data_IF_582543984309
#
_entry.id   IF_582543984309
#
_cell.length_a   1.000
_cell.length_b   1.000
_cell.length_c   1.000
_cell.angle_alpha   90.00
_cell.angle_beta   90.00
_cell.angle_gamma   90.00
#
_symmetry.space_group_name_H-M   'P 1'
#
loop_
_entity.id
_entity.type
_entity.pdbx_description
1 polymer ?
#
# COMPACT_ATOMS: atom_id res chain seq x y z
N UNK A 1 -23.35 1.99 72.23
CA UNK A 1 -23.60 2.68 71.13
C UNK A 1 -22.37 2.02 70.16
N UNK A 2 -22.22 1.52 69.15
CA UNK A 2 -21.34 1.54 68.32
C UNK A 2 -21.42 2.14 67.21
N UNK A 3 -20.66 3.27 66.48
CA UNK A 3 -20.88 3.75 65.45
C UNK A 3 -20.05 3.08 64.33
N UNK A 4 -20.66 3.41 63.40
CA UNK A 4 -20.85 2.55 62.29
C UNK A 4 -19.57 3.75 60.92
N UNK A 5 -18.21 3.19 60.78
CA UNK A 5 -17.90 4.11 59.94
C UNK A 5 -18.09 3.28 58.29
N UNK A 6 -18.86 4.41 57.79
CA UNK A 6 -19.30 4.97 56.43
C UNK A 6 -18.09 4.36 55.42
N UNK A 7 -17.36 3.52 54.59
CA UNK A 7 -16.30 3.75 53.92
C UNK A 7 -16.84 4.25 52.51
N UNK A 8 -16.65 5.51 51.63
CA UNK A 8 -17.23 5.88 50.55
C UNK A 8 -15.75 5.63 49.46
N UNK A 9 -16.15 4.43 48.82
CA UNK A 9 -15.21 3.83 47.52
C UNK A 9 -15.89 4.49 46.75
N UNK A 10 -14.84 5.31 46.56
CA UNK A 10 -14.64 6.29 45.27
C UNK A 10 -14.24 5.50 44.05
N UNK A 11 -14.95 4.52 43.09
CA UNK A 11 -14.50 4.75 41.97
C UNK A 11 -14.26 5.80 40.77
N UNK A 12 -13.06 5.68 40.39
CA UNK A 12 -12.47 6.52 39.65
C UNK A 12 -13.00 5.55 38.08
N UNK A 13 -14.00 6.24 37.38
CA UNK A 13 -14.34 5.67 36.30
C UNK A 13 -12.99 6.23 35.20
N UNK A 14 -11.98 5.62 34.81
CA UNK A 14 -11.09 6.25 33.46
C UNK A 14 -11.92 5.75 32.88
N UNK A 15 -12.68 7.16 32.10
CA UNK A 15 -12.68 7.16 30.90
C UNK A 15 -11.89 6.95 29.71
N UNK A 16 -11.28 5.70 28.92
CA UNK A 16 -10.41 5.43 27.74
C UNK A 16 -11.38 6.48 27.00
N UNK A 17 -10.90 7.89 26.72
CA UNK A 17 -10.72 8.55 25.79
C UNK A 17 -9.73 8.19 24.39
N UNK A 18 -9.93 7.06 23.91
CA UNK A 18 -9.57 6.48 22.32
C UNK A 18 -9.60 7.98 21.55
N UNK A 19 -8.67 9.10 21.63
CA UNK A 19 -8.32 9.88 20.34
C UNK A 19 -8.27 8.84 19.12
N UNK A 20 -9.20 9.41 18.20
CA UNK A 20 -9.28 9.10 16.85
C UNK A 20 -8.01 9.07 16.54
N UNK A 21 -6.72 8.91 16.63
CA UNK A 21 -5.21 9.01 16.10
C UNK A 21 -5.40 8.36 14.33
N UNK A 22 -5.20 9.12 14.03
CA UNK A 22 -4.85 9.14 12.39
C UNK A 22 -4.38 7.24 12.27
N UNK A 23 -5.06 6.64 11.88
CA UNK A 23 -3.94 5.34 11.40
C UNK A 23 -2.85 4.87 11.09
N UNK A 24 -2.35 5.06 11.87
CA UNK A 24 -0.17 4.96 11.24
C UNK A 24 -0.73 3.34 10.24
N UNK A 25 -0.15 4.44 9.04
CA UNK A 25 0.21 3.99 7.71
C UNK A 25 0.86 2.66 7.86
N UNK A 26 2.36 2.70 8.59
CA UNK A 26 3.28 1.68 8.45
C UNK A 26 3.17 0.84 10.10
N UNK A 27 2.36 1.22 10.41
CA UNK A 27 1.66 -0.42 11.85
C UNK A 27 1.99 -1.71 11.31
N UNK A 28 2.74 -2.15 12.35
CA UNK A 28 3.43 -3.60 12.06
C UNK A 28 1.89 -4.46 11.27
N UNK A 29 2.03 -5.47 10.42
CA UNK A 29 1.30 -6.51 9.94
C UNK A 29 2.13 -7.54 9.71
N UNK A 30 1.52 -8.73 10.51
CA UNK A 30 2.14 -9.99 9.71
C UNK A 30 1.25 -9.97 8.24
N UNK A 31 2.26 -10.72 7.38
CA UNK A 31 1.88 -10.73 5.76
C UNK A 31 0.95 -12.35 5.80
N UNK A 32 -0.65 -12.24 4.64
CA UNK A 32 -1.43 -13.61 5.33
C UNK A 32 -1.90 -13.75 3.77
N UNK A 33 -2.40 -15.07 3.59
CA UNK A 33 -2.74 -15.28 2.12
C UNK A 33 -4.26 -15.29 2.39
N UNK A 34 -4.64 -14.14 1.21
CA UNK A 34 -6.30 -13.74 0.88
C UNK A 34 -6.91 -14.77 0.89
N UNK A 35 -6.29 -15.45 -0.46
CA UNK A 35 -7.25 -16.31 -1.20
C UNK A 35 -6.04 -17.06 -2.27
N UNK A 36 -5.95 -18.28 -2.81
CA UNK A 36 -5.70 -18.85 -3.99
C UNK A 36 -4.56 -18.44 -4.01
N UNK A 37 -3.45 -17.54 -5.23
CA UNK A 37 -2.23 -17.15 -4.99
C UNK A 37 -2.20 -15.91 -4.84
N UNK A 38 -3.24 -15.19 -4.07
CA UNK A 38 -3.23 -13.70 -3.69
C UNK A 38 -3.16 -13.95 -2.17
N UNK A 39 -2.44 -12.65 -1.94
CA UNK A 39 -1.54 -12.76 -0.41
C UNK A 39 -1.45 -10.98 0.17
N UNK A 40 -2.09 -10.30 1.07
CA UNK A 40 -1.55 -9.67 1.73
C UNK A 40 -0.09 -9.64 1.97
N UNK A 41 0.23 -8.42 1.86
CA UNK A 41 2.38 -7.67 2.30
C UNK A 41 2.49 -6.69 2.46
N UNK A 42 1.36 -5.86 2.45
CA UNK A 42 1.57 -4.41 2.99
C UNK A 42 1.23 -4.61 5.00
N UNK A 43 1.88 -3.02 5.29
CA UNK A 43 1.61 -2.69 6.74
C UNK A 43 -0.06 -2.95 6.56
N UNK A 44 -0.45 -2.72 8.12
CA UNK A 44 -1.68 -2.50 8.81
C UNK A 44 -2.52 -1.15 8.52
N UNK A 45 -2.17 -0.25 8.01
CA UNK A 45 -2.54 0.91 7.89
C UNK A 45 -2.54 0.93 6.14
N UNK A 46 -1.98 0.42 5.28
CA UNK A 46 -2.17 0.50 3.65
C UNK A 46 -2.18 -0.96 3.01
N UNK A 47 -2.73 -0.78 2.01
CA UNK A 47 -2.61 -2.21 1.56
C UNK A 47 -1.98 -2.80 0.19
N UNK A 48 -0.78 -3.57 0.63
CA UNK A 48 -0.15 -3.84 -0.42
C UNK A 48 -0.47 -6.03 -0.93
N UNK A 49 -0.48 -5.95 -2.29
CA UNK A 49 -1.20 -7.35 -2.43
C UNK A 49 -0.14 -7.85 -3.62
N UNK A 50 0.02 -8.99 -2.97
CA UNK A 50 1.06 -9.84 -3.74
C UNK A 50 0.50 -10.84 -4.46
N UNK A 51 0.19 -11.18 -5.87
CA UNK A 51 -0.01 -12.28 -6.94
C UNK A 51 0.64 -13.16 -7.52
N UNK A 52 0.58 -14.39 -7.49
CA UNK A 52 1.78 -15.06 -7.30
C UNK A 52 1.63 -16.52 -8.68
N UNK A 53 2.82 -16.88 -9.14
CA UNK A 53 2.78 -17.95 -10.07
C UNK A 53 4.12 -18.24 -10.38
N UNK A 54 4.33 -19.54 -10.88
CA UNK A 54 5.89 -19.72 -10.84
C UNK A 54 6.32 -18.90 -12.22
N UNK A 55 5.43 -18.33 -13.16
CA UNK A 55 6.39 -17.81 -13.89
C UNK A 55 6.45 -16.15 -13.65
N UNK A 56 6.72 -15.93 -12.58
CA UNK A 56 6.39 -14.43 -11.93
C UNK A 56 5.29 -14.45 -11.21
N UNK A 57 5.66 -12.71 -10.62
CA UNK A 57 4.07 -12.54 -9.14
C UNK A 57 4.11 -11.26 -10.03
N UNK A 58 3.18 -10.38 -9.34
CA UNK A 58 2.62 -9.11 -9.68
C UNK A 58 2.13 -8.64 -8.31
N UNK A 59 3.01 -7.30 -8.22
CA UNK A 59 2.28 -6.63 -6.76
C UNK A 59 1.45 -5.49 -7.46
N UNK A 60 0.98 -5.41 -6.18
CA UNK A 60 -0.57 -4.03 -6.25
C UNK A 60 0.28 -2.99 -5.00
N UNK A 61 0.50 -1.94 -5.35
CA UNK A 61 0.67 -0.48 -4.53
C UNK A 61 2.13 -0.93 -3.55
N UNK A 62 2.68 0.22 -3.50
CA UNK A 62 4.23 0.09 -2.36
C UNK A 62 4.22 0.61 -1.48
N UNK A 63 3.01 1.07 -1.54
CA UNK A 63 2.67 1.93 0.76
C UNK A 63 3.23 3.09 0.70
N UNK A 64 3.60 3.60 1.58
CA UNK A 64 4.36 4.90 1.90
C UNK A 64 5.79 4.40 1.74
N UNK A 65 6.88 5.44 1.58
CA UNK A 65 8.45 5.44 1.21
C UNK A 65 8.93 4.45 2.50
N UNK A 66 8.27 4.24 3.43
CA UNK A 66 8.85 3.43 4.67
C UNK A 66 8.44 2.03 4.34
N UNK A 67 7.25 1.86 3.64
CA UNK A 67 6.26 0.47 3.92
C UNK A 67 7.48 -0.55 3.15
N UNK A 68 8.14 -0.53 1.81
CA UNK A 68 8.51 -0.77 1.15
C UNK A 68 10.00 -1.87 1.78
N UNK A 69 10.23 -1.27 2.74
CA UNK A 69 10.87 -2.21 3.01
C UNK A 69 10.31 -3.33 4.25
N UNK A 70 9.04 -3.33 4.70
CA UNK A 70 8.18 -4.14 5.45
C UNK A 70 7.47 -5.05 4.44
N UNK A 71 7.60 -4.51 2.97
CA UNK A 71 6.72 -5.22 1.66
C UNK A 71 7.74 -6.08 1.28
N UNK A 72 8.98 -5.73 1.07
CA UNK A 72 10.20 -6.40 0.71
C UNK A 72 10.13 -7.79 1.71
N UNK A 73 10.33 -7.91 2.82
CA UNK A 73 10.54 -8.75 4.11
C UNK A 73 9.09 -9.49 4.03
N UNK A 74 7.74 -8.69 3.93
CA UNK A 74 7.00 -9.49 3.96
C UNK A 74 6.59 -11.40 2.37
N UNK A 75 7.17 -10.06 1.76
CA UNK A 75 7.27 -11.11 0.80
C UNK A 75 8.09 -12.29 1.05
N UNK A 76 8.92 -12.15 1.36
CA UNK A 76 10.35 -13.33 1.54
C UNK A 76 9.76 -13.43 2.97
N UNK A 77 9.48 -13.21 3.84
CA UNK A 77 8.74 -14.44 4.73
C UNK A 77 7.85 -15.21 4.24
N UNK A 78 6.80 -14.98 3.48
CA UNK A 78 6.15 -16.10 2.80
C UNK A 78 6.68 -17.05 1.84
N UNK A 79 8.04 -16.83 1.27
CA UNK A 79 8.76 -17.84 0.71
C UNK A 79 9.09 -17.33 -0.77
N UNK A 80 8.43 -16.06 -0.80
CA UNK A 80 8.66 -15.29 -2.36
C UNK A 80 9.85 -14.60 -2.76
N UNK A 81 10.00 -14.27 -4.06
CA UNK A 81 11.49 -13.41 -4.07
C UNK A 81 10.94 -12.09 -4.66
N UNK A 82 11.36 -11.04 -3.70
CA UNK A 82 10.57 -9.61 -4.73
C UNK A 82 11.54 -9.51 -5.95
N UNK A 83 12.28 -9.93 -6.56
CA UNK A 83 13.25 -10.42 -7.66
C UNK A 83 12.45 -11.14 -8.79
N UNK A 84 11.30 -12.06 -8.05
CA UNK A 84 10.03 -12.70 -9.46
C UNK A 84 8.93 -11.52 -9.93
N UNK A 85 8.81 -10.48 -9.47
CA UNK A 85 8.02 -9.57 -9.20
C UNK A 85 8.16 -8.64 -10.85
N UNK A 86 7.19 -9.57 -11.61
CA UNK A 86 7.20 -8.73 -13.32
C UNK A 86 7.18 -7.26 -13.43
N UNK A 87 5.60 -7.03 -12.89
CA UNK A 87 4.65 -5.67 -12.58
C UNK A 87 4.35 -5.18 -11.65
N UNK A 88 4.67 -4.06 -11.41
CA UNK A 88 4.18 -3.39 -10.09
C UNK A 88 3.00 -2.41 -10.75
N UNK A 89 1.55 -2.93 -10.27
CA UNK A 89 0.56 -1.95 -10.10
C UNK A 89 0.52 -1.31 -9.74
N UNK A 90 -0.64 0.14 -9.49
CA UNK A 90 -0.93 1.05 -8.98
C UNK A 90 -2.33 1.52 -9.03
N UNK A 91 -2.84 1.91 -7.56
CA UNK A 91 -4.23 1.82 -7.81
C UNK A 91 -4.39 3.38 -8.43
N UNK A 92 -3.59 4.32 -7.09
CA UNK A 92 -3.37 5.51 -7.57
C UNK A 92 -1.52 6.20 -7.13
N UNK A 93 -1.64 7.68 -7.60
CA UNK A 93 -0.46 8.21 -7.03
C UNK A 93 -0.14 8.88 -5.91
N UNK A 94 -0.59 8.69 -4.81
CA UNK A 94 -0.21 9.50 -3.87
C UNK A 94 0.36 8.39 -2.99
N UNK A 95 1.27 9.17 -2.02
CA UNK A 95 2.62 9.27 -1.27
C UNK A 95 2.46 7.88 -0.44
N UNK A 96 1.17 7.84 0.28
CA UNK A 96 0.81 6.34 0.62
C UNK A 96 0.69 5.08 0.46
N UNK A 97 0.43 5.31 -0.92
CA UNK A 97 0.13 4.03 -2.03
C UNK A 97 1.17 3.97 -2.78
N UNK A 98 1.62 5.20 -3.65
CA UNK A 98 2.79 5.53 -4.44
C UNK A 98 4.13 5.71 -3.97
N UNK A 99 4.29 5.78 -2.70
CA UNK A 99 5.83 6.33 -2.21
C UNK A 99 7.21 5.20 -2.33
N UNK A 100 6.69 4.11 -1.88
CA UNK A 100 7.84 2.26 -1.67
C UNK A 100 8.38 2.33 -3.44
N UNK A 101 7.67 3.34 -4.06
CA UNK A 101 7.37 2.12 -5.93
C UNK A 101 8.78 1.88 -6.20
N UNK A 102 9.95 3.43 -5.75
CA UNK A 102 11.05 3.33 -6.70
C UNK A 102 12.14 2.56 -5.72
N UNK A 103 11.40 2.12 -5.25
CA UNK A 103 12.97 0.90 -3.83
C UNK A 103 12.33 -0.20 -4.77
N UNK A 104 10.80 -0.47 -4.49
CA UNK A 104 10.35 -1.86 -4.53
C UNK A 104 10.86 -2.48 -6.95
N UNK A 105 10.34 -1.44 -7.67
CA UNK A 105 11.70 -1.44 -8.36
C UNK A 105 12.72 -1.62 -8.84
N UNK A 106 13.71 -0.89 -7.79
CA UNK A 106 15.01 -0.97 -7.93
C UNK A 106 15.27 -2.72 -7.22
N UNK A 107 14.75 -3.30 -6.43
CA UNK A 107 14.97 -4.13 -5.89
C UNK A 107 13.93 -6.02 -7.07
N UNK A 108 13.21 -5.71 -8.06
CA UNK A 108 12.33 -6.19 -8.62
C UNK A 108 12.61 -6.34 -9.81
N UNK A 109 13.84 -5.27 -10.46
CA UNK A 109 13.30 -4.67 -11.76
C UNK A 109 12.09 -5.23 -12.54
N UNK A 110 10.76 -4.84 -11.73
CA UNK A 110 9.12 -4.76 -12.59
C UNK A 110 9.32 -3.68 -13.24
N UNK A 111 8.64 -3.78 -14.12
CA UNK A 111 7.82 -2.56 -15.13
C UNK A 111 6.69 -1.94 -13.68
N UNK A 112 6.46 -0.71 -13.48
CA UNK A 112 5.34 -0.11 -12.66
C UNK A 112 4.34 0.47 -14.39
N UNK A 113 3.12 -0.16 -14.02
CA UNK A 113 1.94 -0.10 -14.54
C UNK A 113 1.25 0.88 -13.79
N UNK A 114 0.81 1.95 -14.59
CA UNK A 114 -0.35 2.73 -14.16
C UNK A 114 -1.51 3.44 -15.05
N UNK A 115 -2.68 4.17 -14.79
CA UNK A 115 -3.02 5.12 -16.01
C UNK A 115 -2.27 6.10 -16.75
N UNK A 116 -2.67 6.39 -17.79
CA UNK A 116 -2.20 7.80 -18.38
C UNK A 116 -1.87 8.81 -17.65
N UNK A 117 -2.99 9.31 -17.11
CA UNK A 117 -3.47 10.18 -15.88
C UNK A 117 -1.98 10.47 -15.14
N UNK A 118 -2.14 9.01 -14.03
CA UNK A 118 -0.54 9.23 -12.86
C UNK A 118 0.28 8.89 -13.54
N UNK A 119 0.77 8.25 -15.23
CA UNK A 119 2.02 7.91 -15.23
C UNK A 119 2.91 9.42 -15.42
N UNK A 120 2.91 10.42 -15.56
CA UNK A 120 3.69 11.99 -15.39
C UNK A 120 3.80 12.23 -13.73
N UNK A 121 3.02 11.87 -13.09
CA UNK A 121 3.21 11.94 -11.43
C UNK A 121 4.26 11.13 -11.10
N UNK A 122 3.69 9.80 -11.45
CA UNK A 122 5.13 8.52 -10.91
C UNK A 122 6.70 8.96 -11.53
N UNK A 123 6.40 9.47 -12.72
CA UNK A 123 8.01 9.68 -13.37
C UNK A 123 8.45 11.07 -12.96
N UNK A 124 7.45 11.85 -12.18
CA UNK A 124 8.06 13.12 -11.64
C UNK A 124 8.19 13.68 -10.39
N UNK A 125 7.85 12.35 -10.13
CA UNK A 125 7.41 12.27 -8.11
C UNK A 125 6.41 13.49 -7.41
N UNK A 126 5.92 14.49 -8.57
CA UNK A 126 5.39 15.52 -8.02
C UNK A 126 3.65 15.77 -7.74
N UNK A 127 2.75 15.81 -7.14
CA UNK A 127 1.70 15.85 -7.28
C UNK A 127 0.29 16.30 -8.85
N UNK A 128 0.01 15.81 -8.99
CA UNK A 128 -0.73 16.94 -10.36
C UNK A 128 -1.25 17.94 -9.35
N UNK A 129 -1.58 19.48 -10.69
CA UNK A 129 -2.20 20.32 -10.48
C UNK A 129 -3.70 20.11 -10.33
N UNK A 130 -3.90 19.67 -11.01
CA UNK A 130 -5.62 19.06 -11.70
C UNK A 130 -6.28 18.10 -9.93
N UNK A 131 -5.26 17.25 -9.10
CA UNK A 131 -5.79 16.47 -8.25
C UNK A 131 -6.10 17.47 -7.03
N UNK A 132 -7.20 17.32 -6.47
CA UNK A 132 -7.92 18.35 -5.20
C UNK A 132 -7.37 18.23 -4.43
N UNK A 133 -6.16 17.32 -3.85
CA UNK A 133 -5.54 17.51 -2.75
C UNK A 133 -4.34 18.02 -2.76
N UNK A 134 -3.91 19.06 -4.47
CA UNK A 134 -2.75 19.05 -4.70
C UNK A 134 -2.68 20.40 -3.42
N UNK A 135 -1.32 20.21 -3.30
CA UNK A 135 -0.88 21.45 -1.81
C UNK A 135 -0.07 21.03 -0.85
N UNK A 136 -1.54 19.90 -0.54
CA UNK A 136 -1.21 18.94 0.85
C UNK A 136 -0.49 17.91 0.54
N UNK A 137 -0.26 17.23 -0.67
CA UNK A 137 0.26 16.16 -0.84
C UNK A 137 1.78 16.52 -1.42
N UNK A 138 2.13 15.32 -0.70
CA UNK A 138 3.79 15.22 -0.11
C UNK A 138 4.61 14.76 -1.99
N UNK A 139 5.78 15.22 -1.87
CA UNK A 139 6.56 14.14 -3.34
C UNK A 139 6.53 12.43 -3.01
N UNK A 140 7.07 12.27 -3.83
CA UNK A 140 7.45 11.10 -3.98
C UNK A 140 8.65 10.87 -4.13
N UNK A 141 9.40 9.57 -4.48
CA UNK A 141 10.82 9.32 -5.24
C UNK A 141 10.11 9.15 -6.88
N UNK A 142 10.97 9.60 -8.13
CA UNK A 142 10.21 9.12 -9.16
C UNK A 142 10.90 7.88 -9.30
N UNK A 143 9.76 7.09 -10.46
CA UNK A 143 9.87 5.83 -10.76
C UNK A 143 10.39 5.98 -12.18
N UNK A 144 11.76 4.99 -12.64
CA UNK A 144 11.61 5.34 -14.21
C UNK A 144 11.45 4.53 -14.84
N UNK A 145 10.76 3.02 -14.32
CA UNK A 145 10.23 2.20 -15.66
C UNK A 145 8.58 2.17 -15.17
N UNK A 146 8.00 3.61 -15.41
CA UNK A 146 6.55 3.53 -15.89
C UNK A 146 6.04 3.38 -17.30
N UNK A 147 4.76 2.56 -17.23
CA UNK A 147 4.19 2.57 -19.03
C UNK A 147 2.66 2.52 -18.27
N UNK A 148 1.89 3.47 -19.19
CA UNK A 148 0.66 3.08 -19.54
C UNK A 148 -0.44 2.18 -19.51
N UNK A 149 -1.38 1.65 -18.97
CA UNK A 149 -2.32 0.53 -19.57
C UNK A 149 -3.53 1.25 -19.58
N UNK A 150 -4.08 0.91 -20.83
CA UNK A 150 -5.86 1.25 -20.80
C UNK A 150 -6.69 0.95 -20.38
N UNK A 151 -7.92 1.84 -20.54
CA UNK A 151 -9.14 1.32 -19.34
C UNK A 151 -9.37 -0.45 -20.27
N UNK A 152 -9.82 -1.36 -19.57
CA UNK A 152 -10.18 -2.67 -19.79
C UNK A 152 -8.76 -3.21 -20.26
N UNK A 153 -7.97 -3.22 -20.43
CA UNK A 153 -6.64 -3.46 -20.47
C UNK A 153 -6.20 -4.77 -20.11
N UNK A 154 -5.99 -6.25 -20.41
CA UNK A 154 -5.20 -6.95 -19.62
C UNK A 154 -4.19 -7.75 -19.62
N UNK A 155 -3.34 -6.84 -18.52
CA UNK A 155 -1.99 -7.50 -17.77
C UNK A 155 -1.81 -8.60 -17.75
N UNK A 156 -0.86 -9.32 -18.09
CA UNK A 156 -0.70 -10.81 -17.72
C UNK A 156 0.55 -10.99 -17.92
N UNK A 157 1.11 -11.66 -16.46
CA UNK A 157 2.15 -12.77 -16.18
C UNK A 157 2.41 -14.09 -16.35
N UNK A 158 2.68 -15.27 -16.93
CA UNK A 158 2.34 -16.23 -17.32
C UNK A 158 0.67 -16.78 -17.24
N UNK A 159 0.17 -17.33 -16.25
CA UNK A 159 -1.04 -17.61 -16.08
C UNK A 159 -2.15 -16.63 -15.32
N UNK A 160 -1.35 -15.44 -14.55
CA UNK A 160 -2.04 -14.46 -13.87
C UNK A 160 -2.44 -13.51 -15.17
N UNK A 161 -3.31 -13.05 -15.24
CA UNK A 161 -4.01 -12.17 -15.83
C UNK A 161 -4.94 -11.28 -14.53
N UNK A 162 -4.70 -9.42 -14.93
CA UNK A 162 -5.14 -8.74 -14.21
C UNK A 162 -5.92 -7.74 -15.01
N UNK A 163 -7.35 -7.22 -15.21
CA UNK A 163 -7.51 -6.43 -15.58
C UNK A 163 -7.41 -4.68 -15.44
N UNK A 164 -6.99 -3.86 -15.90
CA UNK A 164 -6.90 -2.41 -15.40
C UNK A 164 -9.05 -2.05 -15.72
N UNK A 165 -9.28 -1.33 -14.49
CA UNK A 165 -10.75 -0.59 -14.83
C UNK A 165 -10.30 0.95 -14.44
N UNK A 166 -10.45 1.69 -15.21
CA UNK A 166 -10.76 3.26 -15.01
C UNK A 166 -11.45 3.90 -13.62
N UNK A 167 -10.79 3.97 -12.40
CA UNK A 167 -11.97 4.34 -11.55
C UNK A 167 -11.64 6.14 -10.98
N UNK A 168 -11.55 6.93 -11.90
CA UNK A 168 -11.25 8.24 -11.52
C UNK A 168 -12.11 9.14 -10.16
N UNK A 169 -11.51 9.84 -9.47
CA UNK A 169 -12.40 11.03 -8.76
C UNK A 169 -11.55 11.25 -7.48
N UNK A 170 -10.51 10.34 -7.10
CA UNK A 170 -9.53 10.56 -6.04
C UNK A 170 -8.40 11.08 -6.63
N UNK A 171 -7.84 10.03 -7.92
CA UNK A 171 -7.11 11.16 -8.49
C UNK A 171 -7.43 10.92 -10.43
#
# INVERSE_FOLDING_TARGET
>A
MPFKRLALSLSLIFTCVHGVHAADWDAPQTPFPIYGGSYYVGPQGVASVLITSLKGHILIDGGTPKSAATIIEHIRRLGFKPEEIKYILVSHEHFDHAGGLAQLQRVSGATVLTSPAAKPVLESGKPNRGDPQFGALPDIEPVENVKAVRDGEVVTVGPLAVKANYTPGHT
#
